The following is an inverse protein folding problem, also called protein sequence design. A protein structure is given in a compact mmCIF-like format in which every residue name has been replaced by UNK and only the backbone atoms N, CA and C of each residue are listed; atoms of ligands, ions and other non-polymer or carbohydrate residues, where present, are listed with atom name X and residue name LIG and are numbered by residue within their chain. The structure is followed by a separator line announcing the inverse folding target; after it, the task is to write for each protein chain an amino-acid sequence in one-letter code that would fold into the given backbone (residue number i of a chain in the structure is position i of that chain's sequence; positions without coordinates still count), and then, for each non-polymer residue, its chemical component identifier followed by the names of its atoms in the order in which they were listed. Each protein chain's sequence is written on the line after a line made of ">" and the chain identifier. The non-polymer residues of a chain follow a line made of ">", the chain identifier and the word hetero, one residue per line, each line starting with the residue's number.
data_IF_968734246756
#
_entry.id   IF_968734246756
#
_cell.length_a   1.000
_cell.length_b   1.000
_cell.length_c   1.000
_cell.angle_alpha   90.00
_cell.angle_beta   90.00
_cell.angle_gamma   90.00
#
_symmetry.space_group_name_H-M   'P 1'
#
loop_
_entity.id
_entity.type
_entity.pdbx_description
1 polymer ?
#
# COMPACT_ATOMS: atom_id res chain seq x y z
N UNK A 1 18.39 -50.39 81.92
CA UNK A 1 18.17 -48.99 81.36
C UNK A 1 18.23 -48.77 79.92
N UNK A 2 18.30 -49.97 79.05
CA UNK A 2 18.80 -50.07 77.46
C UNK A 2 17.50 -50.23 76.74
N UNK A 3 16.42 -50.52 77.33
CA UNK A 3 14.98 -51.10 76.87
C UNK A 3 14.37 -49.50 76.37
N UNK A 4 14.08 -48.65 77.31
CA UNK A 4 13.40 -47.55 77.29
C UNK A 4 14.17 -46.30 75.91
N UNK A 5 15.71 -46.68 76.03
CA UNK A 5 16.51 -45.46 74.98
C UNK A 5 16.17 -46.07 73.51
N UNK A 6 15.59 -47.34 73.66
CA UNK A 6 15.01 -48.35 72.06
C UNK A 6 13.62 -47.70 71.72
N UNK A 7 12.59 -47.92 72.88
CA UNK A 7 11.37 -47.44 72.65
C UNK A 7 11.70 -46.12 71.87
N UNK A 8 11.97 -45.37 72.60
CA UNK A 8 12.40 -44.02 72.23
C UNK A 8 12.79 -43.39 70.89
N UNK A 9 13.92 -44.67 70.45
CA UNK A 9 14.26 -43.61 69.09
C UNK A 9 13.28 -44.45 68.07
N UNK A 10 12.97 -45.90 68.40
CA UNK A 10 11.95 -45.64 67.34
C UNK A 10 10.71 -45.44 67.20
N UNK A 11 10.10 -44.47 68.04
CA UNK A 11 8.91 -43.25 67.98
C UNK A 11 10.01 -42.15 67.35
N UNK A 12 10.81 -41.76 67.56
CA UNK A 12 11.14 -40.96 66.82
C UNK A 12 11.66 -40.92 65.36
N UNK A 13 12.28 -42.18 65.05
CA UNK A 13 12.38 -42.64 63.80
C UNK A 13 10.90 -42.51 62.87
N UNK A 14 9.48 -43.28 63.29
CA UNK A 14 8.33 -43.08 62.99
C UNK A 14 7.86 -41.78 62.79
N UNK A 15 8.03 -41.02 63.65
CA UNK A 15 7.18 -39.57 63.47
C UNK A 15 8.59 -38.90 62.23
N UNK A 16 9.85 -38.93 62.36
CA UNK A 16 10.49 -38.72 61.19
C UNK A 16 10.19 -39.03 59.89
N UNK A 17 9.77 -40.18 59.92
CA UNK A 17 9.17 -40.89 58.53
C UNK A 17 8.24 -40.73 57.86
N UNK A 18 6.83 -40.28 58.86
CA UNK A 18 5.94 -39.22 58.88
C UNK A 18 5.70 -38.23 58.38
N UNK A 19 6.39 -37.00 58.52
CA UNK A 19 6.83 -35.75 58.23
C UNK A 19 7.26 -35.79 56.85
N UNK A 20 8.30 -36.64 56.31
CA UNK A 20 8.97 -36.95 55.46
C UNK A 20 7.87 -37.18 54.54
N UNK A 21 6.74 -37.95 54.69
CA UNK A 21 6.40 -38.77 53.87
C UNK A 21 4.97 -37.31 53.81
N UNK A 22 4.28 -37.24 54.89
CA UNK A 22 3.26 -35.54 54.58
C UNK A 22 4.00 -34.60 53.92
N UNK A 23 4.96 -34.20 53.88
CA UNK A 23 6.12 -33.16 53.21
C UNK A 23 6.03 -33.47 51.84
N UNK A 24 6.91 -34.77 51.58
CA UNK A 24 6.66 -35.29 50.36
C UNK A 24 6.03 -35.16 49.03
N UNK A 25 4.52 -35.49 50.12
CA UNK A 25 3.49 -36.07 49.43
C UNK A 25 2.83 -34.36 48.91
N UNK A 26 2.92 -33.55 50.24
CA UNK A 26 2.51 -32.00 49.69
C UNK A 26 3.30 -31.43 49.02
N UNK A 27 4.54 -31.76 49.03
CA UNK A 27 5.60 -30.98 47.57
C UNK A 27 5.24 -31.41 46.36
N UNK A 28 5.41 -32.94 46.32
CA UNK A 28 4.85 -33.41 45.00
C UNK A 28 3.64 -32.81 44.44
N UNK A 29 2.67 -32.96 45.31
CA UNK A 29 1.51 -32.05 45.13
C UNK A 29 1.48 -30.73 44.18
N UNK A 30 2.33 -29.93 45.49
CA UNK A 30 2.36 -28.82 44.81
C UNK A 30 3.46 -28.19 43.75
N UNK A 31 4.51 -29.30 43.11
CA UNK A 31 5.24 -29.49 42.08
C UNK A 31 4.26 -29.64 40.78
N UNK A 32 3.64 -30.65 41.30
CA UNK A 32 2.72 -30.75 40.02
C UNK A 32 1.73 -29.53 39.72
N UNK A 33 0.98 -29.22 40.61
CA UNK A 33 0.06 -28.17 40.38
C UNK A 33 0.77 -26.69 39.30
N UNK A 34 2.14 -26.58 40.21
CA UNK A 34 3.05 -25.30 39.47
C UNK A 34 3.50 -25.71 38.51
N UNK A 35 3.51 -27.13 38.00
CA UNK A 35 3.93 -27.82 36.84
C UNK A 35 2.62 -27.49 35.34
N UNK A 36 1.58 -27.58 36.02
CA UNK A 36 0.64 -27.82 35.37
C UNK A 36 -0.28 -26.21 34.75
N UNK A 37 -0.24 -25.55 36.17
CA UNK A 37 -0.58 -23.97 36.10
C UNK A 37 0.90 -23.32 35.39
N UNK A 38 2.24 -23.92 35.31
CA UNK A 38 3.11 -23.39 34.06
C UNK A 38 2.71 -23.48 32.79
N UNK A 39 2.49 -24.80 32.38
CA UNK A 39 2.46 -25.50 30.91
C UNK A 39 1.03 -24.44 30.49
N UNK A 40 -0.52 -24.07 31.33
CA UNK A 40 -1.20 -23.63 31.17
C UNK A 40 -0.78 -22.10 30.67
N UNK A 41 -0.08 -21.22 31.25
CA UNK A 41 0.51 -20.27 30.98
C UNK A 41 1.39 -19.99 30.02
N UNK A 42 2.00 -20.96 29.37
CA UNK A 42 2.74 -21.08 28.32
C UNK A 42 1.53 -21.12 27.39
N UNK A 43 0.38 -21.83 27.10
CA UNK A 43 -0.53 -22.09 26.24
C UNK A 43 -1.08 -20.81 26.19
N UNK A 44 -1.34 -19.94 27.33
CA UNK A 44 -2.38 -18.66 27.13
C UNK A 44 -1.09 -17.55 26.34
N UNK A 45 0.50 -17.88 26.73
CA UNK A 45 0.89 -17.04 26.36
C UNK A 45 1.25 -17.12 24.78
N UNK A 46 1.10 -18.16 24.62
CA UNK A 46 1.70 -18.12 23.24
C UNK A 46 0.17 -17.98 22.67
N UNK A 47 -1.17 -18.29 22.64
CA UNK A 47 -2.30 -18.11 21.98
C UNK A 47 -2.19 -16.50 22.35
N UNK A 48 -1.64 -15.41 23.04
CA UNK A 48 -1.61 -13.82 23.46
C UNK A 48 -0.88 -13.53 22.34
N UNK A 49 0.38 -14.11 21.99
CA UNK A 49 1.35 -13.75 21.09
C UNK A 49 1.33 -13.48 19.54
N UNK A 50 0.54 -14.97 19.17
CA UNK A 50 -0.26 -15.03 18.14
C UNK A 50 -1.62 -14.51 17.93
N UNK A 51 -2.18 -14.19 18.92
CA UNK A 51 -3.26 -12.96 18.64
C UNK A 51 -2.68 -11.59 18.15
N UNK A 52 -1.62 -10.71 18.93
CA UNK A 52 -0.97 -9.49 18.90
C UNK A 52 -0.46 -9.69 17.80
N UNK A 53 0.06 -10.60 16.99
CA UNK A 53 0.98 -10.67 16.14
C UNK A 53 -0.14 -10.67 14.70
N UNK A 54 -1.63 -11.18 15.03
CA UNK A 54 -2.91 -11.34 13.77
C UNK A 54 -3.13 -9.53 13.71
N UNK A 55 -3.40 -8.94 15.23
CA UNK A 55 -3.13 -7.74 14.78
C UNK A 55 -2.38 -6.45 14.64
N UNK A 56 -1.21 -6.62 14.87
CA UNK A 56 0.10 -6.21 14.65
C UNK A 56 -0.63 -5.96 12.89
N UNK A 57 -0.53 -7.92 12.43
CA UNK A 57 -0.78 -8.15 10.76
C UNK A 57 -1.69 -6.73 10.33
N UNK A 58 -2.79 -7.19 10.72
CA UNK A 58 -4.01 -6.43 10.51
C UNK A 58 -4.00 -4.24 10.63
N UNK A 59 -3.03 -4.41 11.64
CA UNK A 59 -2.77 -2.83 11.76
C UNK A 59 -1.73 -2.19 10.58
N UNK A 60 -0.80 -3.28 10.27
CA UNK A 60 0.14 -2.52 9.10
C UNK A 60 -0.79 -2.97 7.61
N UNK A 61 -1.66 -3.67 7.50
CA UNK A 61 -2.12 -4.11 6.22
C UNK A 61 -3.47 -2.99 6.24
N UNK A 62 -3.94 -2.25 7.42
CA UNK A 62 -4.31 -1.32 7.25
C UNK A 62 -3.35 -0.04 7.31
N UNK A 63 -2.53 0.25 7.44
CA UNK A 63 -1.46 1.76 7.51
C UNK A 63 -1.06 1.58 6.12
N UNK A 64 -0.91 0.22 5.18
CA UNK A 64 -0.92 0.16 3.91
C UNK A 64 -1.86 0.76 3.19
N UNK A 65 -2.77 0.07 3.24
CA UNK A 65 -4.52 0.68 2.34
C UNK A 65 -4.76 2.35 2.89
N UNK A 66 -4.06 2.72 4.14
CA UNK A 66 -3.95 4.52 4.10
C UNK A 66 -3.24 5.02 3.51
N UNK A 67 -2.58 4.48 2.82
CA UNK A 67 -1.16 5.27 1.98
C UNK A 67 -1.76 4.99 0.50
N UNK A 68 -2.83 3.84 0.02
CA UNK A 68 -3.11 3.62 -1.12
C UNK A 68 -3.23 4.60 -1.76
N UNK A 69 -3.10 5.26 -2.82
CA UNK A 69 -3.05 6.26 -3.97
C UNK A 69 -5.19 5.74 -4.26
N UNK A 70 -5.65 6.34 -3.64
CA UNK A 70 -6.84 6.46 -3.68
C UNK A 70 -7.76 6.53 -5.09
N UNK A 71 -8.87 6.44 -5.29
CA UNK A 71 -9.43 6.99 -6.71
C UNK A 71 -9.32 7.98 -7.13
N UNK A 72 -8.36 8.30 -7.92
CA UNK A 72 -8.34 9.93 -8.46
C UNK A 72 -9.03 10.72 -9.44
N UNK A 73 -9.50 12.02 -8.87
CA UNK A 73 -10.25 12.47 -10.13
C UNK A 73 -9.29 12.39 -11.16
N UNK A 74 -9.70 11.57 -11.76
CA UNK A 74 -8.22 11.50 -13.12
C UNK A 74 -9.47 11.67 -14.48
N UNK A 75 -8.65 12.18 -15.22
CA UNK A 75 -9.45 13.04 -16.46
C UNK A 75 -8.36 12.57 -17.18
N UNK A 76 -8.67 12.24 -18.91
CA UNK A 76 -8.15 12.17 -20.20
C UNK A 76 -8.32 13.79 -20.82
N UNK A 77 -7.50 14.58 -21.35
CA UNK A 77 -7.19 15.73 -21.98
C UNK A 77 -6.54 15.91 -22.89
N UNK A 78 -7.55 15.93 -24.23
CA UNK A 78 -7.06 16.42 -25.40
C UNK A 78 -6.91 17.83 -25.43
N UNK A 79 -5.10 17.93 -25.86
CA UNK A 79 -4.50 18.93 -25.82
C UNK A 79 -3.85 19.47 -27.27
N UNK A 80 -4.25 20.43 -27.94
CA UNK A 80 -3.26 20.26 -29.59
C UNK A 80 -2.11 20.71 -29.36
N UNK A 81 -1.10 20.04 -29.79
CA UNK A 81 0.40 20.77 -29.99
C UNK A 81 0.45 21.45 -30.75
N UNK A 82 0.86 22.49 -30.11
CA UNK A 82 1.12 24.46 -31.11
C UNK A 82 2.47 23.84 -32.54
N UNK A 83 3.06 23.05 -31.56
CA UNK A 83 4.32 23.22 -32.70
C UNK A 83 3.81 22.32 -33.92
N UNK A 84 3.26 20.92 -33.69
CA UNK A 84 2.78 20.12 -34.95
C UNK A 84 1.24 19.88 -35.47
N UNK A 85 0.61 20.96 -34.47
CA UNK A 85 -0.44 20.79 -34.29
C UNK A 85 -1.72 19.85 -34.89
N UNK A 86 -0.95 18.64 -33.98
CA UNK A 86 -1.34 17.34 -33.64
C UNK A 86 -2.40 17.04 -32.18
N UNK A 87 -3.05 16.58 -32.39
CA UNK A 87 -3.92 16.26 -30.74
C UNK A 87 -2.95 15.19 -29.95
N UNK A 88 -2.60 15.92 -28.47
CA UNK A 88 -2.08 15.02 -28.01
C UNK A 88 -3.06 15.13 -26.91
N UNK A 89 -3.23 13.23 -26.50
CA UNK A 89 -3.62 12.87 -25.28
C UNK A 89 -3.11 13.10 -23.94
N UNK A 90 -3.35 13.50 -22.98
CA UNK A 90 -2.74 13.58 -21.90
C UNK A 90 -3.93 12.86 -20.83
N UNK A 91 -3.17 11.88 -19.78
CA UNK A 91 -3.85 11.63 -18.42
C UNK A 91 -3.13 12.42 -16.96
N UNK A 92 -4.51 13.16 -16.74
CA UNK A 92 -3.91 13.89 -15.60
C UNK A 92 -4.74 13.50 -14.22
N UNK A 93 -4.14 13.67 -13.11
CA UNK A 93 -5.15 12.73 -11.60
C UNK A 93 -4.00 13.77 -10.77
N UNK A 94 -4.57 13.81 -9.57
CA UNK A 94 -4.24 14.30 -8.32
C UNK A 94 -3.77 13.00 -6.98
N UNK A 95 -2.35 12.83 -6.77
CA UNK A 95 -2.25 12.19 -5.83
C UNK A 95 -2.39 12.66 -4.28
N UNK A 96 -3.05 11.94 -3.52
CA UNK A 96 -3.44 12.37 -2.28
C UNK A 96 -1.55 12.18 -0.93
N UNK A 97 -1.16 12.04 -1.53
CA UNK A 97 0.37 11.73 -0.77
C UNK A 97 1.41 12.10 -2.02
N UNK A 98 2.14 12.14 -1.18
CA UNK A 98 4.25 11.97 -2.10
C UNK A 98 4.50 10.86 -2.71
N UNK A 99 4.38 10.53 -4.08
CA UNK A 99 4.78 9.00 -4.58
C UNK A 99 6.13 9.46 -5.80
N UNK A 100 6.68 8.34 -5.66
CA UNK A 100 7.54 7.78 -6.92
C UNK A 100 6.39 6.95 -7.89
N UNK A 101 6.14 7.36 -9.05
CA UNK A 101 5.28 6.89 -9.85
C UNK A 101 6.32 6.10 -11.23
N UNK A 102 5.87 5.07 -10.81
CA UNK A 102 6.25 4.43 -12.57
C UNK A 102 5.42 3.95 -13.29
N UNK A 103 5.49 4.20 -14.74
CA UNK A 103 4.14 4.31 -15.78
C UNK A 103 4.35 3.48 -17.06
N UNK A 104 3.49 2.49 -17.14
CA UNK A 104 3.83 2.08 -18.46
C UNK A 104 2.64 2.01 -19.65
N UNK A 105 1.93 2.58 -20.71
CA UNK A 105 1.12 2.50 -21.85
C UNK A 105 1.58 1.02 -22.05
N UNK A 106 0.59 0.44 -22.62
CA UNK A 106 0.00 -0.92 -23.11
C UNK A 106 -1.00 -0.77 -23.59
N UNK A 107 -0.36 -1.75 -25.46
CA UNK A 107 -1.30 -1.64 -26.46
C UNK A 107 -1.04 -3.24 -26.52
N UNK A 108 -1.87 -3.98 -26.63
CA UNK A 108 -2.01 -5.45 -26.54
C UNK A 108 -1.10 -6.58 -25.92
N UNK A 109 -0.41 -6.89 -26.50
CA UNK A 109 1.11 -7.24 -25.48
C UNK A 109 2.54 -6.70 -25.73
N UNK A 110 2.07 -5.30 -26.71
CA UNK A 110 3.51 -4.33 -26.17
C UNK A 110 3.08 -3.65 -25.40
N UNK A 111 4.76 -3.06 -24.67
CA UNK A 111 4.47 -1.92 -23.12
C UNK A 111 5.72 -0.83 -24.08
N UNK A 112 5.32 0.15 -23.34
CA UNK A 112 6.33 1.12 -23.31
C UNK A 112 6.16 2.22 -22.38
N UNK A 113 7.28 2.61 -22.11
CA UNK A 113 7.37 3.58 -20.65
C UNK A 113 6.94 4.96 -20.93
N UNK A 114 6.28 5.50 -19.89
CA UNK A 114 5.73 6.83 -19.79
C UNK A 114 6.73 7.96 -19.63
N UNK A 115 6.51 8.68 -19.91
CA UNK A 115 7.70 10.24 -19.85
C UNK A 115 7.84 10.51 -18.83
N UNK A 116 6.71 9.96 -17.10
CA UNK A 116 6.61 10.21 -15.97
C UNK A 116 7.95 9.40 -14.89
N UNK A 117 8.19 8.41 -15.99
CA UNK A 117 9.38 7.41 -15.17
C UNK A 117 10.39 7.77 -14.04
N UNK A 118 10.38 7.63 -13.13
CA UNK A 118 10.94 8.13 -11.86
C UNK A 118 11.17 9.35 -11.35
N UNK A 119 9.70 10.53 -12.19
CA UNK A 119 9.99 11.27 -10.82
C UNK A 119 9.18 10.98 -9.86
N UNK A 120 9.28 11.82 -9.00
CA UNK A 120 8.90 12.39 -7.66
C UNK A 120 7.57 12.82 -7.28
N UNK A 121 6.69 12.59 -7.32
CA UNK A 121 5.73 13.72 -7.53
C UNK A 121 4.61 13.77 -5.96
N UNK A 122 4.66 15.24 -5.92
CA UNK A 122 4.26 16.11 -4.57
C UNK A 122 2.48 16.05 -4.48
N UNK A 123 2.49 15.31 -3.16
CA UNK A 123 0.92 15.65 -2.63
C UNK A 123 0.12 16.32 -3.19
N UNK A 124 -1.18 16.70 -3.46
CA UNK A 124 -2.40 17.35 -3.97
C UNK A 124 -1.89 18.47 -5.33
N UNK A 125 -0.76 18.14 -6.02
CA UNK A 125 -0.65 18.52 -7.20
C UNK A 125 -1.08 17.50 -8.21
N UNK A 126 -1.51 18.18 -9.35
CA UNK A 126 -1.63 17.42 -10.75
C UNK A 126 -0.46 16.75 -11.54
N UNK A 127 -0.65 15.43 -11.80
CA UNK A 127 0.10 14.74 -12.30
C UNK A 127 -0.49 14.56 -13.88
N UNK A 128 0.37 15.28 -14.66
CA UNK A 128 0.16 15.22 -16.31
C UNK A 128 1.38 14.42 -17.30
N UNK A 129 0.39 13.54 -17.68
CA UNK A 129 1.32 12.33 -18.32
C UNK A 129 0.60 12.09 -19.48
N UNK A 130 1.54 12.07 -20.56
CA UNK A 130 1.02 12.55 -21.78
C UNK A 130 1.12 10.62 -22.17
N UNK A 131 0.17 10.54 -22.98
CA UNK A 131 -0.29 8.60 -23.46
C UNK A 131 -0.18 8.34 -24.63
N UNK A 132 -0.24 9.37 -25.40
CA UNK A 132 0.43 9.17 -26.93
C UNK A 132 -0.87 10.46 -27.85
N UNK A 133 -0.16 10.45 -29.30
CA UNK A 133 -0.82 11.36 -30.28
C UNK A 133 -2.41 10.78 -30.85
N UNK A 134 -3.72 11.16 -30.55
CA UNK A 134 -4.95 10.69 -31.68
C UNK A 134 -4.45 11.35 -33.18
N UNK A 135 -5.06 10.48 -33.91
CA UNK A 135 -4.75 10.28 -35.45
C UNK A 135 -5.93 10.69 -35.82
N UNK A 136 -5.99 11.70 -36.63
CA UNK A 136 -7.01 12.78 -37.23
C UNK A 136 -8.19 11.61 -37.19
N UNK A 137 -7.52 10.35 -38.09
CA UNK A 137 -8.70 9.44 -38.88
C UNK A 137 -9.17 8.15 -37.60
N UNK A 138 -8.72 8.30 -36.48
CA UNK A 138 -8.73 7.83 -35.69
C UNK A 138 -9.50 7.95 -33.93
N UNK A 139 -11.07 8.11 -33.82
CA UNK A 139 -11.35 8.34 -32.63
C UNK A 139 -11.27 7.43 -31.62
N UNK A 140 -10.09 6.76 -31.36
CA UNK A 140 -9.28 5.92 -30.22
C UNK A 140 -7.93 6.25 -30.34
N UNK A 141 -7.19 6.47 -29.34
CA UNK A 141 -5.62 5.99 -28.80
C UNK A 141 -5.26 4.67 -28.90
N UNK A 142 -4.11 4.34 -29.93
CA UNK A 142 -3.69 2.88 -29.53
C UNK A 142 -3.27 2.15 -28.20
N UNK A 143 -3.42 3.29 -27.57
CA UNK A 143 -3.09 2.14 -25.84
C UNK A 143 -4.43 2.21 -25.32
N UNK A 144 -3.94 1.06 -25.34
CA UNK A 144 -5.29 0.26 -24.36
C UNK A 144 -5.59 0.80 -22.85
N UNK A 145 -4.43 0.96 -22.11
CA UNK A 145 -4.33 1.10 -20.66
C UNK A 145 -3.14 1.72 -20.30
N UNK A 146 -3.36 2.36 -19.34
CA UNK A 146 -2.04 2.64 -18.57
C UNK A 146 -2.04 2.18 -16.98
N UNK A 147 -0.59 1.69 -16.87
CA UNK A 147 -0.24 0.94 -16.10
C UNK A 147 0.69 1.66 -14.86
N UNK A 148 0.39 2.30 -14.01
CA UNK A 148 0.77 3.05 -13.00
C UNK A 148 1.46 2.34 -11.84
N UNK A 149 2.52 2.41 -11.47
CA UNK A 149 3.22 1.59 -10.04
C UNK A 149 3.87 2.81 -8.99
N UNK A 150 3.09 2.58 -7.91
CA UNK A 150 3.35 3.66 -6.85
C UNK A 150 4.38 3.07 -5.98
N UNK A 151 5.54 3.66 -5.64
CA UNK A 151 6.40 3.85 -4.50
C UNK A 151 6.18 4.76 -3.42
N UNK A 152 6.51 4.75 -2.27
CA UNK A 152 6.66 5.78 -1.03
C UNK A 152 7.72 6.56 -1.37
N UNK A 153 8.21 7.96 -1.19
CA UNK A 153 9.07 8.57 -1.24
C UNK A 153 10.43 7.82 -0.55
N UNK A 154 11.99 8.11 -1.40
CA UNK A 154 12.86 8.12 -0.80
C UNK A 154 13.20 9.03 0.19
N UNK A 155 14.61 8.43 0.98
CA UNK A 155 14.74 9.76 2.28
C UNK A 155 16.00 10.65 1.12
N UNK A 156 16.04 10.26 -0.12
CA UNK A 156 17.04 11.22 -1.14
C UNK A 156 16.00 12.31 -1.19
N UNK A 157 14.38 12.31 -1.19
CA UNK A 157 13.85 13.08 -1.90
C UNK A 157 13.59 13.94 -1.20
N UNK A 158 13.82 15.07 -1.25
CA UNK A 158 14.06 16.88 -0.32
C UNK A 158 12.86 17.27 -0.36
N UNK A 159 12.10 17.70 -1.32
CA UNK A 159 10.99 18.47 -1.94
C UNK A 159 9.81 18.29 -1.31
N UNK A 160 9.26 16.97 -0.53
CA UNK A 160 8.03 16.61 -0.74
C UNK A 160 7.52 16.34 1.00
N UNK A 161 6.26 15.62 1.08
CA UNK A 161 5.70 15.14 1.63
C UNK A 161 6.02 13.60 2.43
N UNK A 162 7.36 13.64 3.24
CA UNK A 162 7.99 12.32 3.79
C UNK A 162 7.43 11.08 4.33
N UNK A 163 7.06 10.71 3.68
CA UNK A 163 5.87 8.94 4.59
C UNK A 163 6.59 7.78 4.30
N UNK A 164 6.56 6.65 5.19
CA UNK A 164 6.88 5.89 5.10
C UNK A 164 5.72 4.30 5.01
N UNK A 165 5.37 3.63 4.52
CA UNK A 165 4.90 1.93 4.53
C UNK A 165 5.58 1.33 5.70
N UNK A 166 5.31 0.77 6.22
CA UNK A 166 5.55 -0.43 7.46
C UNK A 166 5.21 -1.71 6.55
N UNK A 167 4.73 -1.70 5.61
CA UNK A 167 4.61 -3.22 5.47
C UNK A 167 5.85 -4.03 4.79
N UNK A 168 7.17 -3.86 5.15
CA UNK A 168 8.23 -4.17 5.00
C UNK A 168 8.69 -4.54 3.71
N UNK A 169 8.13 -3.95 2.28
CA UNK A 169 8.07 -4.42 1.01
C UNK A 169 9.53 -2.97 1.15
N UNK A 170 10.23 -3.11 -0.21
CA UNK A 170 11.15 -2.27 -0.48
C UNK A 170 10.68 -0.77 -1.24
N UNK A 171 11.18 0.84 -0.71
CA UNK A 171 10.74 1.18 -1.35
C UNK A 171 11.30 1.67 -2.82
N UNK A 172 12.26 1.21 -3.22
CA UNK A 172 13.29 1.39 -4.56
C UNK A 172 11.86 0.76 -5.76
N UNK A 173 12.46 1.45 -6.59
CA UNK A 173 11.20 1.36 -7.86
C UNK A 173 12.04 0.19 -8.95
N UNK A 174 13.11 -0.14 -8.75
CA UNK A 174 12.96 -1.44 -9.65
C UNK A 174 12.57 -2.62 -9.07
N UNK A 175 11.91 -3.17 -7.59
CA UNK A 175 11.39 -4.08 -7.47
C UNK A 175 9.91 -3.86 -7.19
N UNK A 176 9.00 -4.63 -6.69
CA UNK A 176 7.44 -5.09 -6.61
C UNK A 176 6.93 -3.86 -5.97
N UNK A 177 5.72 -2.92 -7.13
CA UNK A 177 5.01 -1.90 -6.37
C UNK A 177 4.39 -1.90 -5.56
N UNK A 178 4.29 -0.92 -4.38
CA UNK A 178 3.34 -1.42 -3.48
C UNK A 178 1.66 -1.20 -3.79
N UNK A 179 1.47 -0.09 -4.64
CA UNK A 179 0.13 -0.56 -5.43
C UNK A 179 0.51 -0.29 -6.77
N UNK A 180 -0.57 -0.72 -7.84
CA UNK A 180 -0.59 -0.58 -8.95
C UNK A 180 -2.03 -0.45 -9.62
N UNK A 181 -2.20 0.69 -10.49
CA UNK A 181 -3.55 1.05 -11.03
C UNK A 181 -3.30 0.95 -12.26
N UNK A 182 -4.14 0.01 -12.99
CA UNK A 182 -4.59 -0.28 -14.05
C UNK A 182 -5.60 0.16 -14.86
N UNK A 183 -5.83 1.55 -15.89
CA UNK A 183 -6.52 2.71 -16.09
C UNK A 183 -6.76 2.54 -17.36
N UNK A 184 -8.07 1.91 -18.16
CA UNK A 184 -8.13 1.65 -19.07
C UNK A 184 -8.36 3.01 -20.00
N UNK A 185 -7.44 3.54 -20.97
CA UNK A 185 -7.69 4.63 -21.83
C UNK A 185 -9.11 4.77 -22.69
N UNK A 186 -9.96 6.07 -22.28
CA UNK A 186 -11.15 6.25 -22.58
C UNK A 186 -10.68 7.80 -23.86
N UNK A 187 -11.03 7.70 -24.86
CA UNK A 187 -10.87 8.90 -25.03
C UNK A 187 -12.25 10.07 -25.10
N UNK A 188 -11.69 11.19 -24.65
CA UNK A 188 -12.78 11.94 -24.59
C UNK A 188 -13.67 12.27 -25.82
N UNK A 189 -14.75 12.46 -25.68
CA UNK A 189 -15.44 12.67 -26.65
C UNK A 189 -15.17 13.94 -27.71
N UNK A 190 -14.81 14.43 -28.52
CA UNK A 190 -14.29 15.64 -29.05
C UNK A 190 -15.20 16.01 -29.10
N UNK A 191 -15.65 17.86 -28.17
CA UNK A 191 -16.76 18.57 -28.27
C UNK A 191 -15.91 19.75 -29.98
N UNK A 192 -17.26 19.30 -30.89
CA UNK A 192 -17.19 20.44 -31.78
C UNK A 192 -16.56 21.51 -31.09
N UNK A 193 -15.50 22.26 -31.78
CA UNK A 193 -16.14 24.05 -31.37
C UNK A 193 -17.22 24.45 -31.64
N UNK A 194 -17.77 25.71 -30.73
CA UNK A 194 -18.49 26.10 -30.92
C UNK A 194 -19.07 27.00 -32.37
N UNK A 195 -20.01 26.63 -33.15
CA UNK A 195 -20.37 26.75 -34.84
C UNK A 195 -20.03 28.37 -34.68
N UNK A 196 -19.91 29.32 -33.95
CA UNK A 196 -19.76 30.73 -33.31
C UNK A 196 -18.70 31.34 -34.05
N UNK A 197 -17.60 30.56 -33.08
CA UNK A 197 -16.40 30.92 -33.94
C UNK A 197 -15.62 30.41 -35.42
N UNK A 198 -16.89 29.56 -35.95
CA UNK A 198 -16.35 29.48 -37.74
C UNK A 198 -17.38 30.68 -38.30
N UNK A 199 -18.13 31.56 -37.90
CA UNK A 199 -18.90 32.77 -38.83
C UNK A 199 -17.97 33.62 -38.58
N UNK A 200 -17.34 34.09 -37.37
CA UNK A 200 -16.48 34.96 -36.98
C UNK A 200 -15.57 35.48 -38.45
N UNK A 201 -14.88 34.34 -38.74
CA UNK A 201 -13.79 34.09 -39.82
C UNK A 201 -14.05 34.28 -41.15
N UNK A 202 -15.58 33.82 -41.38
CA UNK A 202 -16.46 34.03 -42.52
C UNK A 202 -16.46 35.56 -43.07
N UNK A 203 -17.03 36.41 -42.04
CA UNK A 203 -17.28 37.72 -42.18
C UNK A 203 -16.15 38.71 -42.18
N UNK A 204 -15.00 38.21 -41.67
CA UNK A 204 -13.33 38.71 -41.84
C UNK A 204 -13.06 38.38 -43.57
N UNK A 205 -13.05 37.38 -43.64
CA UNK A 205 -13.31 37.30 -45.71
C UNK A 205 -14.09 37.71 -46.17
N UNK A 206 -15.00 38.08 -46.04
CA UNK A 206 -16.01 38.85 -46.76
C UNK A 206 -15.64 40.04 -47.38
N UNK A 207 -15.08 40.82 -46.50
CA UNK A 207 -14.71 42.25 -47.32
C UNK A 207 -15.81 43.08 -47.48
N UNK A 208 -16.76 43.32 -46.53
CA UNK A 208 -17.85 43.96 -46.63
C UNK A 208 -17.04 45.23 -46.10
N UNK A 209 -16.43 46.31 -46.98
CA UNK A 209 -16.18 47.29 -47.01
C UNK A 209 -17.17 47.96 -47.14
N UNK A 210 -18.41 48.18 -46.22
CA UNK A 210 -19.47 49.31 -46.10
C UNK A 210 -18.86 50.72 -46.24
N UNK A 211 -18.65 51.58 -47.37
CA UNK A 211 -19.00 52.88 -47.14
C UNK A 211 -20.23 53.66 -46.80
#
# INVERSE_FOLDING_TARGET
>A
MNTTLTVAAVVVSVAALIVSWVYGARSAAASQRSADASETSAVHAKASAESAAKVAQVELDRDHEFYRPGDPDATFVIERNPRTGEENLFFTFVPKHSYRILGDAVQGNSRSTLSMNGMTHVAGKPVRVFVGVLRPHRDTSSVEELKLRFYPPDSVDKDMDQWTCRCGRPTNSSDAAHWTWTVPVTTPKRVPPPIIAAMQNEKDQLGYNTF
#
